data_IF_179122011267
#
_entry.id   IF_179122011267
#
_cell.length_a   1.000
_cell.length_b   1.000
_cell.length_c   1.000
_cell.angle_alpha   90.00
_cell.angle_beta   90.00
_cell.angle_gamma   90.00
#
_symmetry.space_group_name_H-M   'P 1'
#
loop_
_entity.id
_entity.type
_entity.pdbx_description
1 polymer ?
#
# COMPACT_ATOMS: atom_id res chain seq x y z
N UNK A 1 1.64 14.00 -11.74
CA UNK A 1 2.22 15.26 -11.88
C UNK A 1 2.58 16.50 -12.81
N UNK A 2 2.34 17.53 -12.32
CA UNK A 2 2.58 18.75 -13.40
C UNK A 2 3.50 18.77 -14.20
N UNK A 3 3.25 19.30 -15.44
CA UNK A 3 4.71 19.27 -16.42
C UNK A 3 4.46 20.42 -16.85
N UNK A 4 5.79 21.62 -17.22
CA UNK A 4 5.67 23.09 -17.50
C UNK A 4 6.43 22.25 -19.31
N UNK A 5 5.70 22.59 -20.48
CA UNK A 5 6.54 22.34 -21.17
C UNK A 5 6.78 23.35 -21.88
N UNK A 6 8.48 23.43 -22.19
CA UNK A 6 9.07 24.49 -22.96
C UNK A 6 9.89 23.90 -24.42
N UNK A 7 9.35 24.52 -25.27
CA UNK A 7 10.07 24.29 -26.90
C UNK A 7 11.51 25.15 -26.76
N UNK A 8 12.11 24.48 -27.47
CA UNK A 8 13.70 25.16 -27.59
C UNK A 8 13.91 25.14 -29.37
N UNK A 9 14.41 26.34 -30.12
CA UNK A 9 14.72 25.80 -31.46
C UNK A 9 13.41 25.89 -32.34
N UNK A 10 12.16 26.13 -32.44
CA UNK A 10 11.03 26.28 -32.80
C UNK A 10 10.72 27.30 -33.98
N UNK A 11 11.28 28.31 -33.47
CA UNK A 11 10.92 29.65 -34.51
C UNK A 11 12.42 29.94 -35.18
N UNK A 12 12.91 29.91 -34.49
CA UNK A 12 14.89 30.57 -34.89
C UNK A 12 15.50 29.74 -33.77
N UNK A 13 17.00 29.69 -34.48
CA UNK A 13 17.92 28.85 -33.72
C UNK A 13 17.78 30.00 -32.25
N UNK A 14 17.96 28.85 -30.98
CA UNK A 14 18.15 28.95 -29.46
C UNK A 14 17.15 30.12 -29.01
N UNK A 15 15.66 29.72 -30.03
CA UNK A 15 14.38 30.69 -29.82
C UNK A 15 13.90 29.39 -28.33
N UNK A 16 13.19 29.96 -27.26
CA UNK A 16 12.36 29.76 -26.09
C UNK A 16 10.85 29.98 -26.54
N UNK A 17 9.89 28.94 -25.90
CA UNK A 17 8.52 28.95 -25.91
C UNK A 17 8.11 28.88 -25.10
N UNK A 18 7.79 28.78 -24.07
CA UNK A 18 7.43 28.44 -22.88
C UNK A 18 6.24 29.25 -22.39
N UNK A 19 5.03 28.71 -21.46
CA UNK A 19 3.78 29.94 -21.10
C UNK A 19 4.06 31.05 -20.30
N UNK A 20 3.65 31.92 -20.22
CA UNK A 20 4.24 32.84 -19.21
C UNK A 20 4.30 33.13 -17.95
N UNK A 21 2.90 32.04 -17.50
CA UNK A 21 2.73 31.30 -15.70
C UNK A 21 2.50 29.65 -15.74
N UNK A 22 3.12 29.04 -14.64
CA UNK A 22 2.70 28.00 -14.39
C UNK A 22 2.64 28.27 -12.50
N UNK A 23 1.41 27.02 -12.22
CA UNK A 23 1.31 26.83 -11.04
C UNK A 23 1.03 25.46 -10.73
N UNK A 24 1.38 25.20 -9.43
CA UNK A 24 1.86 24.08 -8.89
C UNK A 24 1.38 23.80 -7.36
N UNK A 25 1.56 22.86 -6.95
CA UNK A 25 0.76 22.72 -4.90
C UNK A 25 2.10 21.70 -4.82
N UNK A 26 3.44 21.13 -5.78
CA UNK A 26 4.31 20.54 -5.31
C UNK A 26 5.30 20.10 -6.66
N UNK A 27 5.85 18.99 -6.17
CA UNK A 27 7.03 18.54 -7.38
C UNK A 27 6.54 18.42 -8.53
N UNK A 28 6.95 18.62 -9.84
CA UNK A 28 6.74 18.88 -10.83
C UNK A 28 7.93 18.52 -12.05
N UNK A 29 7.63 18.56 -13.58
CA UNK A 29 8.77 17.86 -14.23
C UNK A 29 8.43 19.71 -15.06
N UNK A 30 9.96 19.95 -16.17
CA UNK A 30 10.10 20.30 -16.89
C UNK A 30 10.57 20.18 -18.18
N UNK A 31 9.59 19.82 -19.15
CA UNK A 31 9.78 19.41 -20.79
C UNK A 31 10.59 19.99 -21.31
N UNK A 32 11.69 19.81 -22.02
CA UNK A 32 12.21 20.65 -22.61
C UNK A 32 12.66 19.69 -24.15
N UNK A 33 11.40 20.22 -25.37
CA UNK A 33 11.53 19.97 -26.40
C UNK A 33 12.38 20.40 -27.29
N UNK A 34 13.14 20.14 -27.93
CA UNK A 34 14.24 20.47 -28.71
C UNK A 34 14.06 20.30 -30.48
N UNK A 35 13.37 21.32 -31.05
CA UNK A 35 12.81 21.01 -32.63
C UNK A 35 14.35 21.28 -33.56
N UNK A 36 15.26 21.91 -32.94
CA UNK A 36 16.37 22.36 -33.96
C UNK A 36 17.84 21.45 -33.63
N UNK A 37 18.91 21.89 -33.58
CA UNK A 37 20.28 21.70 -33.17
C UNK A 37 20.19 20.89 -31.70
N UNK A 38 21.22 20.51 -31.18
CA UNK A 38 21.46 20.21 -30.03
C UNK A 38 22.07 21.13 -29.64
N UNK A 39 22.06 22.61 -27.97
CA UNK A 39 21.71 23.34 -27.79
C UNK A 39 22.05 22.79 -25.73
N UNK A 40 22.32 23.88 -25.54
CA UNK A 40 22.58 24.10 -23.89
C UNK A 40 21.76 25.34 -23.11
N UNK A 41 20.94 24.40 -22.21
CA UNK A 41 19.39 25.24 -21.37
C UNK A 41 19.84 25.13 -19.73
N UNK A 42 20.09 26.42 -19.35
CA UNK A 42 20.07 26.72 -18.10
C UNK A 42 18.70 27.12 -17.62
N UNK A 43 18.58 26.38 -16.43
CA UNK A 43 17.52 26.85 -15.41
C UNK A 43 17.81 27.25 -14.53
N UNK A 44 17.32 28.43 -14.00
CA UNK A 44 17.47 29.21 -12.90
C UNK A 44 16.46 29.74 -12.43
N UNK A 45 16.12 29.48 -10.54
CA UNK A 45 15.26 30.19 -9.89
C UNK A 45 15.10 31.24 -9.22
N UNK A 46 14.61 32.10 -8.83
CA UNK A 46 14.69 33.52 -8.75
C UNK A 46 14.99 33.27 -7.19
N UNK A 47 15.08 33.98 -6.20
CA UNK A 47 15.58 33.72 -4.79
C UNK A 47 14.89 33.52 -3.92
N UNK A 48 13.54 33.73 -4.27
CA UNK A 48 12.51 32.93 -3.45
C UNK A 48 12.00 32.14 -3.95
N UNK A 49 11.69 31.26 -5.11
CA UNK A 49 11.68 30.02 -5.50
C UNK A 49 13.20 29.09 -5.17
N UNK A 50 14.25 29.91 -5.50
CA UNK A 50 15.37 28.88 -5.07
C UNK A 50 15.27 28.41 -3.71
N UNK A 51 14.12 28.59 -2.65
CA UNK A 51 14.25 28.75 -1.29
C UNK A 51 13.23 26.94 -1.40
N UNK A 52 12.45 27.17 -2.05
CA UNK A 52 11.52 26.16 -1.69
C UNK A 52 11.68 24.92 -3.15
N UNK A 53 11.97 25.38 -4.58
CA UNK A 53 12.39 24.33 -5.45
C UNK A 53 13.47 24.50 -5.24
N UNK A 54 14.29 23.19 -6.14
CA UNK A 54 15.60 22.56 -6.52
C UNK A 54 15.48 21.81 -7.82
N UNK A 55 16.42 22.00 -8.54
CA UNK A 55 17.00 20.80 -9.56
C UNK A 55 18.39 20.30 -9.04
N UNK A 56 18.76 18.95 -9.84
CA UNK A 56 19.62 18.01 -9.46
C UNK A 56 20.61 19.09 -10.48
N UNK A 57 20.58 19.55 -11.92
CA UNK A 57 21.55 20.64 -12.37
C UNK A 57 20.64 21.41 -12.68
N UNK A 58 22.01 22.68 -13.12
CA UNK A 58 21.09 23.91 -13.66
C UNK A 58 21.46 24.07 -15.20
N UNK A 59 22.18 23.21 -15.49
CA UNK A 59 22.49 23.21 -16.97
C UNK A 59 22.51 21.92 -17.70
N UNK A 60 21.67 22.18 -18.87
CA UNK A 60 21.05 20.68 -19.25
C UNK A 60 21.10 21.03 -20.78
N UNK A 61 22.35 19.87 -21.19
CA UNK A 61 22.43 19.65 -22.67
C UNK A 61 21.32 18.59 -23.34
N UNK A 62 20.58 19.34 -24.04
CA UNK A 62 19.27 18.82 -25.07
C UNK A 62 19.71 18.62 -26.25
N UNK A 63 19.91 16.77 -26.55
CA UNK A 63 20.13 16.42 -28.19
C UNK A 63 19.35 17.40 -29.45
N UNK A 64 19.83 17.54 -30.68
CA UNK A 64 18.74 17.96 -31.65
C UNK A 64 17.39 17.01 -31.68
N UNK A 65 16.89 17.35 -32.11
CA UNK A 65 15.19 16.56 -32.36
C UNK A 65 14.66 16.21 -31.42
N UNK A 66 14.92 16.38 -30.10
CA UNK A 66 14.82 15.60 -29.06
C UNK A 66 14.27 16.16 -28.09
N UNK A 67 14.04 15.10 -26.54
CA UNK A 67 12.88 15.47 -25.58
C UNK A 67 14.05 14.93 -24.42
N UNK A 68 13.93 16.20 -23.31
CA UNK A 68 14.49 16.45 -22.32
C UNK A 68 13.87 16.09 -20.75
N UNK A 69 13.62 15.56 -19.93
CA UNK A 69 12.75 15.85 -19.06
C UNK A 69 13.61 16.16 -17.45
N UNK A 70 13.11 16.76 -16.70
CA UNK A 70 13.76 17.26 -15.71
C UNK A 70 13.04 17.88 -14.80
N UNK A 71 13.21 16.73 -13.61
CA UNK A 71 12.51 16.79 -12.29
C UNK A 71 12.66 18.01 -11.47
N UNK A 72 11.71 18.65 -10.55
CA UNK A 72 11.82 19.64 -10.07
C UNK A 72 11.09 19.45 -8.93
N UNK A 73 12.30 19.25 -7.72
CA UNK A 73 11.48 19.32 -6.36
C UNK A 73 11.06 20.45 -5.76
N UNK A 74 10.13 20.61 -4.83
CA UNK A 74 9.44 21.72 -4.30
C UNK A 74 9.21 21.10 -3.20
N UNK A 75 9.42 22.29 -2.07
CA UNK A 75 9.35 21.99 -0.82
C UNK A 75 7.50 22.14 -0.35
N UNK A 76 7.21 21.14 0.57
CA UNK A 76 5.43 21.60 0.52
C UNK A 76 5.65 23.49 1.66
N UNK A 77 5.09 24.15 1.29
CA UNK A 77 5.00 25.19 1.62
C UNK A 77 3.34 25.36 2.30
N UNK A 78 3.37 26.69 3.45
CA UNK A 78 2.33 26.96 3.99
C UNK A 78 1.52 28.01 3.63
N UNK A 79 2.52 29.29 2.79
CA UNK A 79 1.24 30.10 2.04
C UNK A 79 2.16 30.02 0.31
N UNK A 80 2.00 30.92 -0.51
CA UNK A 80 1.51 30.59 -1.72
C UNK A 80 2.90 31.83 -2.17
N UNK A 81 4.06 31.01 -2.65
CA UNK A 81 5.27 31.52 -2.99
C UNK A 81 5.39 31.30 -4.85
N UNK A 82 5.72 33.18 -5.03
CA UNK A 82 5.58 33.58 -6.37
C UNK A 82 7.31 33.63 -6.38
N UNK A 83 7.43 33.85 -7.90
CA UNK A 83 8.68 34.07 -8.27
C UNK A 83 8.87 33.61 -9.65
N UNK A 84 9.98 33.94 -9.92
CA UNK A 84 10.35 33.53 -11.82
C UNK A 84 11.06 32.37 -12.02
N UNK A 85 10.29 31.63 -13.35
CA UNK A 85 11.65 30.80 -13.58
C UNK A 85 12.50 31.16 -14.91
N UNK A 86 13.52 31.33 -14.69
CA UNK A 86 14.40 32.16 -15.62
C UNK A 86 15.22 30.49 -16.60
N UNK A 87 15.05 30.67 -18.13
CA UNK A 87 15.06 29.77 -19.13
C UNK A 87 16.13 30.40 -20.29
N UNK A 88 17.36 29.86 -20.04
CA UNK A 88 18.71 30.19 -20.92
C UNK A 88 18.87 29.82 -21.77
N UNK A 89 19.15 30.12 -23.19
CA UNK A 89 19.97 29.66 -24.54
C UNK A 89 21.03 30.10 -25.04
N UNK A 90 21.31 29.69 -25.80
CA UNK A 90 22.93 30.50 -27.03
C UNK A 90 24.12 31.28 -26.17
N UNK A 91 24.61 30.43 -24.88
CA UNK A 91 25.14 31.56 -24.14
C UNK A 91 25.01 32.93 -23.48
N UNK A 92 23.46 32.61 -23.46
CA UNK A 92 23.01 33.89 -22.72
C UNK A 92 22.22 34.99 -23.59
N UNK A 93 22.16 34.38 -25.19
CA UNK A 93 21.96 35.24 -26.08
C UNK A 93 19.69 35.55 -25.90
N UNK A 94 19.62 34.27 -25.39
CA UNK A 94 17.72 34.13 -25.16
C UNK A 94 17.64 34.03 -23.82
N UNK A 95 17.11 34.69 -23.55
CA UNK A 95 16.04 34.48 -21.93
C UNK A 95 14.66 34.51 -22.07
N UNK A 96 14.17 33.76 -21.86
CA UNK A 96 12.61 33.31 -21.17
C UNK A 96 12.45 33.42 -19.49
N UNK A 97 11.17 34.03 -19.25
CA UNK A 97 10.92 34.12 -17.82
C UNK A 97 9.66 33.16 -17.61
N UNK A 98 9.56 32.61 -16.83
CA UNK A 98 7.99 32.10 -16.75
C UNK A 98 7.55 32.38 -15.05
N UNK A 99 6.64 33.10 -14.56
CA UNK A 99 5.85 33.25 -13.95
C UNK A 99 5.56 32.07 -13.14
N UNK A 100 5.82 31.86 -11.70
CA UNK A 100 5.91 30.54 -10.82
C UNK A 100 4.94 30.89 -9.77
N UNK A 101 3.95 29.86 -9.08
CA UNK A 101 3.23 29.76 -8.40
C UNK A 101 3.56 28.63 -7.88
N UNK A 102 4.32 28.36 -6.38
CA UNK A 102 4.16 26.99 -5.73
C UNK A 102 2.80 27.40 -4.63
N UNK A 103 1.80 26.61 -4.76
CA UNK A 103 0.95 26.65 -3.77
C UNK A 103 1.12 26.05 -2.74
N UNK A 104 0.10 25.93 -1.59
CA UNK A 104 0.19 24.98 -0.52
C UNK A 104 0.05 24.03 -0.80
N UNK A 105 -0.29 22.15 -0.42
CA UNK A 105 -1.05 21.52 -0.66
C UNK A 105 -2.31 21.88 -0.58
N UNK A 106 -3.69 21.48 -1.27
CA UNK A 106 -4.90 21.22 -0.69
C UNK A 106 -4.80 20.93 0.54
N UNK A 107 -4.91 21.55 1.39
CA UNK A 107 -5.95 21.68 2.39
C UNK A 107 -6.66 19.93 1.95
N UNK A 108 -6.23 19.12 2.42
CA UNK A 108 -7.07 17.75 2.15
C UNK A 108 -7.81 17.83 3.36
N UNK A 109 -9.07 18.52 2.69
CA UNK A 109 -10.39 18.26 3.60
C UNK A 109 -9.94 17.41 4.58
N UNK A 110 -9.44 16.95 5.71
CA UNK A 110 -9.63 16.05 5.94
C UNK A 110 -11.03 15.43 5.72
N UNK A 111 -11.03 14.58 5.24
CA UNK A 111 -12.45 13.39 5.03
C UNK A 111 -11.99 12.88 6.45
N UNK A 112 -12.85 13.72 7.26
CA UNK A 112 -13.56 12.98 8.78
C UNK A 112 -13.79 11.69 7.85
N UNK A 113 -12.92 10.93 7.38
CA UNK A 113 -13.56 9.47 7.60
C UNK A 113 -14.33 9.52 8.52
N UNK A 114 -16.05 9.49 8.44
CA UNK A 114 -17.25 9.07 9.58
C UNK A 114 -16.67 8.07 9.86
N UNK A 115 -15.25 7.32 10.62
CA UNK A 115 -15.32 6.03 11.38
C UNK A 115 -16.59 5.72 12.07
N UNK A 116 -17.41 5.04 10.87
CA UNK A 116 -18.55 4.29 11.37
C UNK A 116 -17.92 3.80 12.48
N UNK A 117 -18.98 4.56 13.19
CA UNK A 117 -18.62 3.91 15.20
C UNK A 117 -18.76 2.79 15.30
N UNK A 118 -19.75 1.92 14.26
CA UNK A 118 -19.59 0.41 13.87
C UNK A 118 -18.05 -0.41 14.03
N UNK A 119 -17.27 0.51 13.83
CA UNK A 119 -15.39 -0.03 13.66
C UNK A 119 -15.04 -0.01 14.73
N UNK A 120 -15.37 1.12 15.43
CA UNK A 120 -14.91 1.44 17.29
C UNK A 120 -15.41 0.86 18.08
N UNK A 121 -16.40 0.30 18.13
CA UNK A 121 -16.78 -0.95 18.98
C UNK A 121 -15.70 -2.11 18.82
N UNK A 122 -14.94 -2.47 20.12
CA UNK A 122 -14.50 -3.72 19.76
C UNK A 122 -15.34 -5.12 19.74
N UNK A 123 -15.72 -5.87 18.88
CA UNK A 123 -16.41 -6.97 18.15
C UNK A 123 -17.12 -7.40 19.56
N UNK A 124 -17.84 -7.55 19.59
CA UNK A 124 -18.66 -7.87 21.06
C UNK A 124 -17.94 -9.88 20.91
N UNK A 125 -17.13 -9.96 21.69
CA UNK A 125 -17.06 -11.52 21.78
C UNK A 125 -18.46 -11.94 21.86
N UNK A 126 -18.94 -12.59 20.74
CA UNK A 126 -20.20 -13.33 21.50
C UNK A 126 -19.32 -14.24 22.63
N UNK A 127 -20.20 -14.51 23.48
CA UNK A 127 -19.88 -15.25 24.33
C UNK A 127 -19.77 -16.83 24.25
N UNK A 128 -18.22 -17.53 24.10
CA UNK A 128 -17.79 -18.07 23.66
C UNK A 128 -19.08 -19.71 24.14
N UNK A 129 -19.57 -20.14 22.89
CA UNK A 129 -20.75 -21.01 23.04
C UNK A 129 -20.03 -22.04 24.12
N UNK A 130 -20.86 -22.68 25.27
CA UNK A 130 -20.74 -23.72 26.24
C UNK A 130 -20.23 -24.56 25.70
N UNK A 131 -19.19 -25.43 27.17
CA UNK A 131 -18.29 -26.75 25.88
C UNK A 131 -19.32 -27.75 25.83
N UNK A 132 -20.82 -27.83 25.99
CA UNK A 132 -21.88 -28.84 25.59
C UNK A 132 -22.17 -28.44 23.90
N UNK A 133 -21.92 -27.35 23.83
CA UNK A 133 -22.62 -26.82 22.03
C UNK A 133 -21.24 -27.10 21.36
N UNK A 134 -19.78 -26.76 21.71
CA UNK A 134 -18.78 -27.37 20.95
C UNK A 134 -18.74 -28.76 20.81
N UNK A 135 -19.09 -29.73 21.70
CA UNK A 135 -18.84 -30.98 21.72
C UNK A 135 -19.95 -31.35 20.34
N UNK A 136 -21.12 -31.18 20.91
CA UNK A 136 -22.02 -31.32 19.78
C UNK A 136 -21.38 -31.04 18.32
N UNK A 137 -21.33 -29.63 18.29
CA UNK A 137 -20.95 -29.35 16.88
C UNK A 137 -19.40 -30.09 16.42
N UNK A 138 -19.00 -30.42 17.38
CA UNK A 138 -17.68 -31.31 16.80
C UNK A 138 -18.61 -32.47 15.98
N UNK A 139 -19.10 -33.35 17.23
CA UNK A 139 -20.06 -34.78 16.23
C UNK A 139 -20.50 -34.42 15.26
N UNK A 140 -21.04 -33.49 14.75
CA UNK A 140 -22.15 -33.04 13.80
C UNK A 140 -21.22 -32.90 12.85
N UNK A 141 -20.08 -32.47 12.45
CA UNK A 141 -18.81 -32.54 11.72
C UNK A 141 -18.33 -33.53 11.27
N UNK A 142 -17.98 -34.59 12.46
CA UNK A 142 -17.38 -35.80 11.89
C UNK A 142 -18.45 -37.05 11.37
N UNK A 143 -19.58 -37.00 11.68
CA UNK A 143 -20.60 -37.19 11.13
C UNK A 143 -20.67 -37.04 9.39
N UNK A 144 -20.70 -35.86 9.51
CA UNK A 144 -20.60 -35.27 7.99
C UNK A 144 -19.73 -35.92 7.24
N UNK A 145 -18.17 -35.81 7.54
CA UNK A 145 -16.85 -36.19 7.18
C UNK A 145 -16.49 -37.63 7.24
N UNK A 146 -17.04 -38.42 7.43
CA UNK A 146 -16.59 -39.44 8.05
C UNK A 146 -17.55 -40.62 8.39
N UNK A 147 -19.23 -40.28 7.94
CA UNK A 147 -19.87 -41.10 7.59
C UNK A 147 -20.43 -41.95 9.29
N UNK A 148 -21.24 -43.16 9.59
CA UNK A 148 -21.93 -43.33 10.72
C UNK A 148 -20.86 -43.98 11.44
N UNK A 149 -19.59 -44.83 10.94
CA UNK A 149 -18.68 -45.90 11.69
C UNK A 149 -17.85 -44.69 12.40
N UNK A 150 -17.31 -43.32 11.93
CA UNK A 150 -16.65 -42.73 12.66
C UNK A 150 -17.09 -41.57 13.41
N UNK A 151 -18.46 -41.52 13.50
CA UNK A 151 -19.11 -41.00 14.38
C UNK A 151 -19.43 -41.61 15.88
N UNK A 152 -19.82 -42.96 15.60
CA UNK A 152 -19.91 -43.84 16.87
C UNK A 152 -18.08 -44.53 17.59
N UNK A 153 -17.67 -44.40 16.56
CA UNK A 153 -15.54 -44.51 17.44
C UNK A 153 -15.77 -43.21 17.93
N UNK A 154 -15.84 -42.09 17.66
CA UNK A 154 -16.00 -40.28 18.08
C UNK A 154 -16.62 -40.47 19.45
N UNK A 155 -17.70 -41.05 19.75
CA UNK A 155 -18.97 -40.99 20.92
C UNK A 155 -17.85 -41.92 22.34
N UNK A 156 -17.57 -43.72 21.67
CA UNK A 156 -17.07 -44.01 22.23
C UNK A 156 -15.66 -43.60 22.24
N UNK A 157 -14.81 -42.73 22.22
CA UNK A 157 -13.69 -42.29 22.62
C UNK A 157 -13.86 -41.22 23.47
N UNK A 158 -15.07 -40.44 23.33
CA UNK A 158 -15.28 -39.51 24.64
C UNK A 158 -15.66 -40.05 25.30
N UNK A 159 -16.47 -41.04 25.99
CA UNK A 159 -16.92 -41.96 26.63
C UNK A 159 -15.96 -42.48 27.61
N UNK A 160 -15.42 -43.39 27.12
CA UNK A 160 -14.29 -43.94 27.58
C UNK A 160 -13.24 -42.53 28.09
N UNK A 161 -12.74 -41.75 27.26
CA UNK A 161 -12.04 -40.60 28.38
C UNK A 161 -12.94 -40.12 29.06
N UNK A 162 -13.87 -39.77 29.47
CA UNK A 162 -14.76 -39.32 30.30
C UNK A 162 -14.84 -40.42 31.94
N UNK A 163 -15.39 -41.54 31.59
CA UNK A 163 -14.75 -42.42 32.10
C UNK A 163 -13.63 -42.51 32.75
N UNK A 164 -12.24 -42.69 32.16
CA UNK A 164 -11.12 -42.76 32.55
C UNK A 164 -10.47 -41.27 33.53
N UNK A 165 -11.55 -40.36 33.77
CA UNK A 165 -10.89 -39.09 34.02
C UNK A 165 -11.65 -39.06 35.66
N UNK A 166 -13.19 -40.29 35.77
CA UNK A 166 -13.77 -40.35 36.46
C UNK A 166 -13.27 -40.99 37.66
N UNK A 167 -12.53 -42.11 37.23
CA UNK A 167 -11.88 -43.15 37.51
C UNK A 167 -10.18 -42.98 38.32
N UNK A 168 -10.25 -42.06 38.31
CA UNK A 168 -8.47 -41.56 38.75
C UNK A 168 -8.04 -42.69 39.76
N UNK A 169 -8.50 -42.71 41.21
CA UNK A 169 -8.78 -43.28 42.31
C UNK A 169 -8.51 -44.94 42.05
N UNK A 170 -8.73 -45.47 41.35
CA UNK A 170 -8.96 -47.51 41.13
C UNK A 170 -8.25 -47.71 39.86
N UNK A 171 -7.45 -48.44 40.85
CA UNK A 171 -5.61 -48.75 39.67
C UNK A 171 -6.68 -49.83 38.47
N UNK A 172 -7.89 -50.90 39.36
CA UNK A 172 -8.57 -52.05 38.26
C UNK A 172 -9.71 -51.22 37.30
N UNK A 173 -10.04 -49.93 37.45
CA UNK A 173 -10.80 -49.35 36.15
C UNK A 173 -9.76 -48.94 35.25
N UNK A 174 -8.67 -48.52 35.40
CA UNK A 174 -7.71 -48.09 34.48
C UNK A 174 -7.18 -49.16 33.66
N UNK A 175 -7.20 -50.08 34.45
CA UNK A 175 -6.78 -51.46 33.44
C UNK A 175 -7.85 -51.71 32.47
N UNK A 176 -8.82 -51.82 32.82
CA UNK A 176 -10.36 -51.70 32.26
C UNK A 176 -10.47 -51.31 31.17
N UNK A 177 -10.45 -50.02 31.55
CA UNK A 177 -10.35 -48.90 30.52
C UNK A 177 -9.25 -48.75 29.49
N UNK A 178 -8.20 -49.71 29.94
CA UNK A 178 -7.06 -49.68 28.56
C UNK A 178 -7.19 -50.92 28.01
N UNK A 179 -7.60 -52.35 28.04
CA UNK A 179 -8.18 -53.06 27.62
C UNK A 179 -9.54 -52.51 26.94
N UNK A 180 -10.19 -52.20 27.16
CA UNK A 180 -11.35 -51.49 25.97
C UNK A 180 -10.86 -50.79 24.78
N UNK A 181 -9.92 -50.12 25.21
CA UNK A 181 -9.42 -48.78 24.12
C UNK A 181 -8.24 -49.67 23.16
N UNK A 182 -7.72 -50.62 23.65
CA UNK A 182 -6.37 -51.73 22.55
C UNK A 182 -8.10 -52.73 21.95
N UNK A 183 -9.17 -52.76 22.24
CA UNK A 183 -9.51 -53.74 21.48
C UNK A 183 -10.17 -52.70 20.77
N UNK A 184 -10.78 -51.55 21.14
CA UNK A 184 -11.49 -50.71 19.79
C UNK A 184 -10.41 -50.16 18.97
N UNK A 185 -9.17 -49.98 19.26
CA UNK A 185 -8.30 -49.68 18.49
C UNK A 185 -8.07 -51.16 16.95
N UNK A 186 -7.67 -52.02 17.41
CA UNK A 186 -7.56 -53.14 17.13
C UNK A 186 -8.99 -53.49 15.54
N UNK A 187 -10.20 -53.02 16.25
CA UNK A 187 -11.25 -53.19 15.47
C UNK A 187 -11.24 -51.95 14.78
N UNK A 188 -11.01 -51.07 14.91
CA UNK A 188 -10.71 -50.03 13.91
C UNK A 188 -9.89 -50.18 12.84
N UNK A 189 -8.61 -50.86 12.93
CA UNK A 189 -7.79 -51.07 12.27
C UNK A 189 -8.06 -52.38 11.44
N UNK A 190 -8.58 -53.00 11.95
CA UNK A 190 -9.07 -54.50 10.72
C UNK A 190 -10.38 -53.92 10.10
N UNK A 191 -11.29 -52.95 10.37
CA UNK A 191 -12.04 -52.26 9.42
C UNK A 191 -11.53 -51.06 8.41
N UNK A 192 -10.69 -50.50 8.35
CA UNK A 192 -10.42 -49.70 7.33
C UNK A 192 -8.96 -50.48 6.50
N UNK A 193 -8.57 -51.57 6.95
CA UNK A 193 -7.80 -52.47 6.35
C UNK A 193 -8.69 -53.42 5.20
#
# INVERSE_FOLDING_TARGET
MPTLAVELNGDAVHSIRAPDRFATNGHFSIVLENLGRSTHVHLHFDDDLNRVCSVAETNHFVDGESTKRVHVTAAEVDETVAGKLKIVTGYGSNTRYVDMEIDPPPESETQRVAVDERFTKPPERSPDPPLGQRAAAAVTELVERGGLSAAIVGILAIVAGVALALAIDSLIVSFAVGVVLTVLIVVVLLTMA
#
